data_IF_409152452993
#
_entry.id   IF_409152452993
#
_cell.length_a   1.000
_cell.length_b   1.000
_cell.length_c   1.000
_cell.angle_alpha   90.00
_cell.angle_beta   90.00
_cell.angle_gamma   90.00
#
_symmetry.space_group_name_H-M   'P 1'
#
loop_
_entity.id
_entity.type
_entity.pdbx_description
1 polymer ?
#
# COMPACT_ATOMS: atom_id res chain seq x y z
N UNK A 1 -3.48 11.97 11.87
CA UNK A 1 -4.14 13.06 10.76
C UNK A 1 -5.75 13.57 11.71
N UNK A 2 -6.56 14.34 10.68
CA UNK A 2 -7.57 14.86 11.18
C UNK A 2 -9.01 13.94 10.98
N UNK A 3 -9.84 13.94 9.87
CA UNK A 3 -10.97 13.61 9.39
C UNK A 3 -10.98 12.81 8.27
N UNK A 4 -11.70 11.74 7.92
CA UNK A 4 -11.69 10.96 6.55
C UNK A 4 -13.53 11.10 6.21
N UNK A 5 -13.49 11.83 5.15
CA UNK A 5 -15.12 11.87 5.10
C UNK A 5 -15.13 11.44 3.14
N UNK A 6 -15.39 9.83 3.12
CA UNK A 6 -15.79 9.27 1.84
C UNK A 6 -17.40 9.17 1.53
N UNK A 7 -17.52 9.38 0.78
CA UNK A 7 -19.06 8.98 0.03
C UNK A 7 -18.98 8.19 -1.35
N UNK A 8 -19.64 6.96 -1.46
CA UNK A 8 -19.25 6.42 -2.86
C UNK A 8 -18.01 6.72 -3.29
N UNK A 9 -16.86 5.97 -2.63
CA UNK A 9 -15.50 5.79 -2.81
C UNK A 9 -15.44 7.16 -3.24
N UNK A 10 -15.57 8.33 -3.04
CA UNK A 10 -14.86 9.43 -3.00
C UNK A 10 -14.78 10.41 -2.31
N UNK A 11 -14.11 11.55 -2.04
CA UNK A 11 -14.69 12.69 -0.90
C UNK A 11 -13.51 13.44 -0.63
N UNK A 12 -12.56 13.68 1.06
CA UNK A 12 -11.44 14.11 0.99
C UNK A 12 -10.98 13.36 2.45
N UNK A 13 -9.56 13.43 2.62
CA UNK A 13 -9.01 13.41 3.96
C UNK A 13 -8.26 14.99 4.35
N UNK A 14 -8.30 14.73 5.66
CA UNK A 14 -7.22 16.00 6.60
C UNK A 14 -5.97 15.36 6.92
N UNK A 15 -4.97 15.70 6.31
CA UNK A 15 -3.74 14.80 6.43
C UNK A 15 -2.81 16.23 7.15
N UNK A 16 -2.12 16.31 8.41
CA UNK A 16 -1.28 17.11 8.36
C UNK A 16 -2.37 18.80 8.42
N UNK A 17 -2.95 18.89 8.45
CA UNK A 17 -3.91 19.99 8.76
C UNK A 17 -4.27 20.56 7.08
N UNK A 18 -4.19 19.53 6.13
CA UNK A 18 -4.74 20.01 4.89
C UNK A 18 -5.79 18.89 4.30
N UNK A 19 -6.43 19.27 3.58
CA UNK A 19 -7.81 18.80 2.85
C UNK A 19 -7.56 18.49 1.55
N UNK A 20 -7.25 17.16 1.41
CA UNK A 20 -6.47 16.51 0.56
C UNK A 20 -8.54 15.21 -0.23
N UNK A 21 -8.30 15.99 -1.86
CA UNK A 21 -9.20 14.78 -2.05
C UNK A 21 -8.62 13.43 -2.16
N UNK A 22 -9.82 12.26 -1.85
CA UNK A 22 -9.40 10.83 -1.50
C UNK A 22 -10.31 9.98 -2.31
N UNK A 23 -9.94 8.40 -2.31
CA UNK A 23 -10.70 7.69 -3.15
C UNK A 23 -10.27 6.26 -2.61
N UNK A 24 -11.40 6.20 -2.17
CA UNK A 24 -11.41 4.60 -2.39
C UNK A 24 -11.24 3.58 -3.42
N UNK A 25 -10.15 2.62 -3.62
CA UNK A 25 -9.58 2.43 -4.85
C UNK A 25 -9.68 0.67 -4.56
N UNK A 26 -9.84 0.50 -3.31
CA UNK A 26 -10.05 -1.27 -3.33
C UNK A 26 -10.40 -1.36 -1.73
N UNK A 27 -11.70 -2.39 -1.73
CA UNK A 27 -12.21 -2.36 0.02
C UNK A 27 -12.25 -4.05 -0.26
N UNK A 28 -12.17 -4.81 1.06
CA UNK A 28 -12.39 -6.29 0.86
C UNK A 28 -12.58 -6.16 2.65
N UNK A 29 -13.65 -7.04 2.80
CA UNK A 29 -13.93 -8.11 3.75
C UNK A 29 -13.28 -8.88 4.62
N UNK A 30 -12.43 -8.79 5.86
CA UNK A 30 -11.77 -9.78 6.66
C UNK A 30 -12.79 -10.64 7.28
N UNK A 31 -13.04 -11.32 6.70
CA UNK A 31 -14.87 -12.14 7.82
C UNK A 31 -13.93 -12.64 8.99
N UNK A 32 -12.71 -13.13 8.72
CA UNK A 32 -12.05 -14.22 9.95
C UNK A 32 -12.02 -13.18 10.94
N UNK A 33 -12.01 -11.67 10.53
CA UNK A 33 -12.25 -10.91 11.82
C UNK A 33 -13.13 -9.69 12.18
N UNK A 34 -14.16 -9.82 11.38
CA UNK A 34 -15.40 -9.70 11.37
C UNK A 34 -14.46 -7.80 11.10
N UNK A 35 -13.98 -8.05 10.02
CA UNK A 35 -12.98 -6.30 9.69
C UNK A 35 -13.55 -6.12 7.96
N UNK A 36 -13.93 -4.85 7.83
CA UNK A 36 -13.62 -4.45 6.43
C UNK A 36 -12.50 -3.41 6.15
N UNK A 37 -11.66 -3.63 4.89
CA UNK A 37 -10.57 -2.50 4.90
C UNK A 37 -11.08 -2.04 3.94
N UNK A 38 -11.21 -1.00 3.90
CA UNK A 38 -10.78 0.27 3.02
C UNK A 38 -9.13 0.94 2.33
N UNK A 39 -8.96 0.90 0.97
CA UNK A 39 -7.59 1.26 0.58
C UNK A 39 -7.53 2.28 0.18
N UNK A 40 -7.41 3.47 0.77
CA UNK A 40 -7.37 4.82 0.27
C UNK A 40 -6.62 5.85 -0.31
N UNK A 41 -6.44 6.52 -1.72
CA UNK A 41 -5.41 7.16 -1.81
C UNK A 41 -6.31 8.80 -2.13
N UNK A 42 -4.73 9.39 -1.48
CA UNK A 42 -4.97 10.99 -1.64
C UNK A 42 -3.83 11.37 -1.86
N UNK A 43 -3.47 11.85 -3.06
CA UNK A 43 -1.96 11.77 -4.21
C UNK A 43 -2.05 13.85 -3.83
N UNK A 44 -1.00 14.30 -3.50
CA UNK A 44 -0.83 15.69 -3.50
C UNK A 44 0.06 15.73 -4.91
N UNK A 45 0.35 17.33 -4.88
CA UNK A 45 1.65 17.65 -6.15
C UNK A 45 2.92 16.59 -5.80
N UNK A 46 3.37 16.24 -4.38
CA UNK A 46 4.61 16.16 -4.34
C UNK A 46 4.40 14.83 -3.13
N UNK A 47 3.52 14.17 -2.58
CA UNK A 47 3.63 12.90 -1.95
C UNK A 47 2.30 12.27 -2.26
N UNK A 48 2.59 10.94 -2.21
CA UNK A 48 0.79 9.95 -2.31
C UNK A 48 1.03 9.54 -0.72
N UNK A 49 -0.25 10.00 -0.66
CA UNK A 49 -0.42 8.98 1.06
C UNK A 49 -1.92 7.77 0.58
N UNK A 50 -1.35 7.24 1.59
CA UNK A 50 -2.16 5.82 1.42
C UNK A 50 -2.47 5.39 2.69
N UNK A 51 -3.86 5.36 2.68
CA UNK A 51 -4.63 5.03 3.87
C UNK A 51 -5.51 3.56 3.94
N UNK A 52 -5.15 3.14 5.05
CA UNK A 52 -6.14 1.57 5.20
C UNK A 52 -7.01 1.51 6.45
N UNK A 53 -8.38 2.14 6.40
CA UNK A 53 -8.96 2.19 6.85
C UNK A 53 -9.56 0.67 7.54
N UNK A 54 -10.09 0.83 8.40
CA UNK A 54 -10.51 -0.26 9.46
C UNK A 54 -11.68 -0.18 9.75
N UNK A 55 -12.81 -0.69 9.25
CA UNK A 55 -14.21 -0.92 10.18
C UNK A 55 -14.67 -2.59 10.89
N UNK A 56 -15.27 -2.48 11.46
CA UNK A 56 -16.32 -3.51 12.19
C UNK A 56 -17.20 -3.46 12.57
N UNK A 57 -17.96 -3.92 11.26
CA UNK A 57 -19.70 -3.91 10.91
C UNK A 57 -19.40 -2.10 10.53
N UNK A 58 -20.31 -1.75 10.53
CA UNK A 58 -20.68 0.25 10.24
C UNK A 58 -19.90 0.66 11.00
N UNK A 59 -19.01 0.75 11.92
CA UNK A 59 -18.14 1.28 13.34
C UNK A 59 -16.42 1.56 12.77
N UNK A 60 -16.28 2.76 12.03
CA UNK A 60 -14.96 3.15 11.66
C UNK A 60 -14.12 2.61 13.50
N UNK A 61 -13.25 1.96 13.11
CA UNK A 61 -11.75 2.27 14.34
C UNK A 61 -10.79 2.47 14.37
N UNK A 62 -9.74 1.95 13.16
CA UNK A 62 -8.55 2.35 12.97
C UNK A 62 -8.53 2.83 11.62
N UNK A 63 -7.29 3.54 11.94
CA UNK A 63 -6.76 4.01 10.23
C UNK A 63 -5.26 4.01 10.08
N UNK A 64 -4.64 2.76 9.25
CA UNK A 64 -3.29 3.30 9.44
C UNK A 64 -3.35 4.10 7.66
N UNK A 65 -1.72 5.19 8.34
CA UNK A 65 -1.90 6.16 6.77
C UNK A 65 0.20 5.74 6.88
N UNK A 66 0.38 6.20 5.85
CA UNK A 66 1.61 6.35 5.09
C UNK A 66 1.64 6.91 4.04
N UNK A 67 3.09 7.17 4.07
CA UNK A 67 3.52 8.15 2.47
C UNK A 67 5.23 8.14 2.28
N UNK A 68 5.45 8.94 1.45
CA UNK A 68 6.87 9.03 0.88
C UNK A 68 7.98 9.33 2.35
N UNK A 69 7.36 10.36 3.35
CA UNK A 69 7.75 10.98 4.07
C UNK A 69 7.49 10.17 5.60
N UNK A 70 6.43 9.90 5.79
CA UNK A 70 5.96 9.19 6.85
C UNK A 70 5.56 7.58 6.98
N UNK A 71 6.34 7.11 7.57
CA UNK A 71 6.49 5.58 7.50
C UNK A 71 4.93 5.19 8.30
N UNK A 72 4.44 3.68 8.06
CA UNK A 72 2.89 3.65 8.11
C UNK A 72 2.72 3.55 9.67
N UNK A 73 1.97 4.40 10.01
CA UNK A 73 1.48 4.75 11.37
C UNK A 73 0.49 4.00 11.75
N UNK A 74 -0.02 3.69 13.11
CA UNK A 74 -1.22 3.27 13.79
C UNK A 74 -2.38 4.52 13.98
N UNK A 75 -3.10 4.94 13.58
CA UNK A 75 -4.12 5.84 14.12
C UNK A 75 -5.85 5.04 14.34
N UNK A 76 -5.98 5.92 15.72
CA UNK A 76 -7.02 5.15 16.37
C UNK A 76 -8.17 6.78 16.05
N UNK A 77 -9.13 5.89 15.08
CA UNK A 77 -10.33 6.62 14.71
C UNK A 77 -11.72 6.30 15.57
N UNK A 78 -12.50 6.81 15.22
CA UNK A 78 -14.20 7.01 15.37
C UNK A 78 -14.95 7.34 14.04
N UNK A 79 -16.05 6.92 14.12
CA UNK A 79 -17.11 7.24 12.89
C UNK A 79 -18.10 6.26 12.50
N UNK A 80 -18.29 6.39 11.46
CA UNK A 80 -19.41 5.13 10.17
C UNK A 80 -18.79 5.02 9.22
N UNK A 81 -18.27 3.63 8.59
CA UNK A 81 -17.68 3.12 7.81
C UNK A 81 -18.83 2.08 7.23
N UNK A 82 -19.82 1.84 6.36
CA UNK A 82 -20.09 1.39 5.93
C UNK A 82 -19.97 0.54 4.09
N UNK A 83 -20.33 -0.72 4.28
CA UNK A 83 -19.42 -1.04 2.45
C UNK A 83 -21.45 -2.61 2.17
N UNK A 84 -21.62 -2.15 0.87
CA UNK A 84 -22.73 -2.98 0.69
C UNK A 84 -22.12 -3.89 0.19
N UNK A 85 -20.38 -3.83 -0.16
CA UNK A 85 -19.63 -5.77 -1.12
C UNK A 85 -19.62 -4.85 -2.19
N UNK A 86 -19.95 -3.59 -2.51
CA UNK A 86 -19.93 -3.02 -4.24
C UNK A 86 -19.26 -2.07 -4.16
N UNK A 87 -17.77 -1.76 -5.13
CA UNK A 87 -17.49 -0.49 -5.09
C UNK A 87 -18.28 0.02 -6.46
N UNK A 88 -18.87 1.52 -6.16
CA UNK A 88 -18.99 2.10 -6.93
C UNK A 88 -18.33 3.27 -8.37
N UNK A 89 -18.10 3.01 -9.14
CA UNK A 89 -17.45 3.28 -10.12
C UNK A 89 -17.41 4.67 -9.94
N UNK A 90 -16.46 5.61 -9.75
CA UNK A 90 -16.57 6.98 -9.67
C UNK A 90 -15.08 8.09 -10.41
N UNK A 91 -15.81 9.00 -10.82
CA UNK A 91 -14.36 9.46 -11.43
C UNK A 91 -13.73 10.66 -10.97
N UNK A 92 -13.61 10.78 -9.57
CA UNK A 92 -12.85 11.86 -8.27
C UNK A 92 -12.17 12.38 -9.55
N UNK A 93 -11.80 13.78 -9.23
CA UNK A 93 -10.96 14.87 -9.49
C UNK A 93 -9.67 14.68 -8.59
N UNK A 94 -8.90 13.56 -8.44
CA UNK A 94 -7.90 13.63 -7.52
C UNK A 94 -6.79 13.91 -8.51
N UNK A 95 -5.69 15.10 -7.90
CA UNK A 95 -4.64 15.21 -8.42
C UNK A 95 -3.49 13.97 -9.09
N UNK A 96 -3.38 13.94 -9.99
CA UNK A 96 -2.05 13.17 -10.76
C UNK A 96 -0.99 13.30 -9.97
N UNK A 97 -0.49 12.46 -9.06
CA UNK A 97 0.79 12.51 -8.83
C UNK A 97 2.02 13.52 -9.83
N UNK A 98 3.04 14.05 -9.45
CA UNK A 98 3.52 13.98 -10.34
C UNK A 98 5.12 13.87 -9.84
N UNK A 99 5.30 13.40 -8.99
CA UNK A 99 7.33 12.82 -8.52
C UNK A 99 6.97 11.77 -7.56
N UNK A 100 8.04 10.89 -8.02
CA UNK A 100 8.11 9.84 -7.82
C UNK A 100 9.17 10.39 -6.53
N UNK A 101 8.90 9.02 -5.19
CA UNK A 101 10.03 9.45 -3.92
C UNK A 101 11.57 9.66 -4.61
N UNK A 102 12.08 10.34 -3.87
CA UNK A 102 13.69 10.54 -3.91
C UNK A 102 14.39 10.02 -3.20
N UNK A 103 15.62 9.63 -3.58
CA UNK A 103 16.46 7.78 -2.86
C UNK A 103 16.73 8.13 -1.77
N UNK A 104 16.23 9.50 -0.18
CA UNK A 104 16.29 9.34 0.88
C UNK A 104 15.33 8.47 1.79
N UNK A 105 13.68 8.59 0.81
CA UNK A 105 12.99 8.05 0.90
C UNK A 105 12.23 7.00 0.38
N UNK A 106 13.76 6.12 -0.37
CA UNK A 106 13.31 4.43 -0.32
C UNK A 106 14.04 3.85 0.47
N UNK A 107 13.24 2.47 0.73
CA UNK A 107 13.14 1.24 1.38
C UNK A 107 15.14 0.84 0.98
N UNK A 108 15.89 0.62 1.94
CA UNK A 108 16.69 -0.11 1.84
C UNK A 108 16.96 -1.73 2.60
N UNK A 109 18.17 -2.38 2.12
CA UNK A 109 18.28 -4.02 2.70
C UNK A 109 17.41 -4.81 2.58
N UNK A 110 16.37 -4.75 1.12
CA UNK A 110 15.84 -5.84 0.52
C UNK A 110 16.55 -6.02 -1.27
N UNK A 111 16.36 -7.03 -1.38
CA UNK A 111 16.71 -7.54 -2.91
C UNK A 111 15.71 -8.45 -3.43
N UNK A 112 15.76 -7.79 -4.76
CA UNK A 112 14.61 -8.60 -5.72
C UNK A 112 15.57 -9.02 -7.19
N UNK A 113 16.09 -10.28 -7.05
CA UNK A 113 16.28 -10.57 -8.57
C UNK A 113 15.84 -11.60 -9.36
N UNK A 114 14.92 -10.61 -10.78
CA UNK A 114 14.61 -11.88 -11.59
C UNK A 114 14.55 -11.41 -12.78
N UNK A 115 13.90 -12.08 -14.15
CA UNK A 115 14.28 -11.25 -15.39
C UNK A 115 13.21 -10.01 -15.95
N UNK A 116 12.09 -9.94 -14.87
CA UNK A 116 11.34 -9.02 -15.23
C UNK A 116 11.07 -7.82 -13.91
N UNK A 117 11.68 -8.29 -13.07
CA UNK A 117 11.99 -7.55 -11.74
C UNK A 117 13.55 -8.07 -10.41
N UNK A 118 13.73 -6.35 -11.00
CA UNK A 118 15.31 -6.45 -10.42
C UNK A 118 15.46 -5.09 -9.62
N UNK A 119 16.00 -5.21 -7.89
CA UNK A 119 16.15 -4.22 -7.10
C UNK A 119 17.06 -4.69 -6.12
N UNK A 120 18.01 -3.77 -5.82
CA UNK A 120 19.23 -4.37 -4.76
C UNK A 120 19.30 -3.49 -3.84
N UNK A 121 19.60 -2.16 -4.21
CA UNK A 121 19.37 -0.68 -3.02
C UNK A 121 18.72 0.00 -4.01
N UNK A 122 17.68 1.27 -3.11
CA UNK A 122 17.14 2.42 -4.02
C UNK A 122 16.08 2.34 -4.69
N UNK A 123 15.87 2.88 -5.87
CA UNK A 123 15.32 2.16 -6.81
C UNK A 123 15.60 1.33 -7.74
N UNK A 124 14.81 0.54 -8.43
CA UNK A 124 14.63 -0.88 -9.02
C UNK A 124 13.84 -0.90 -10.54
N UNK A 125 13.56 -2.06 -10.85
CA UNK A 125 12.70 -1.15 -12.76
C UNK A 125 11.83 -3.00 -12.38
N UNK A 126 10.74 -2.97 -13.05
CA UNK A 126 9.86 -3.80 -12.96
C UNK A 126 9.25 -3.84 -14.67
N UNK A 127 8.83 -4.98 -15.25
CA UNK A 127 8.18 -5.05 -16.52
C UNK A 127 6.57 -5.26 -15.49
N UNK A 128 5.60 -4.29 -15.97
CA UNK A 128 4.87 -4.12 -16.02
C UNK A 128 3.69 -4.45 -17.37
N UNK A 129 3.15 -5.44 -18.11
CA UNK A 129 2.32 -5.70 -19.35
C UNK A 129 3.33 -5.29 -20.30
N UNK A 130 4.11 -5.69 -20.56
CA UNK A 130 5.39 -5.83 -21.32
C UNK A 130 5.67 -4.57 -21.27
N UNK A 131 5.96 -3.34 -20.51
CA UNK A 131 6.71 -2.14 -20.17
C UNK A 131 7.81 -1.91 -19.38
N UNK A 132 8.85 -1.32 -19.21
CA UNK A 132 9.43 -1.20 -18.34
C UNK A 132 8.79 -0.35 -17.48
N UNK A 133 9.07 -0.31 -15.94
CA UNK A 133 8.72 1.05 -15.11
C UNK A 133 9.97 0.90 -13.83
N UNK A 134 10.34 1.95 -13.52
CA UNK A 134 11.07 2.48 -12.54
C UNK A 134 10.29 1.89 -11.52
N UNK A 135 10.87 1.68 -10.23
CA UNK A 135 10.04 0.68 -8.97
C UNK A 135 10.44 1.53 -7.96
N UNK A 136 9.91 2.20 -7.02
CA UNK A 136 10.54 3.25 -6.26
C UNK A 136 9.89 2.86 -4.73
N UNK A 137 10.39 2.07 -3.73
CA UNK A 137 9.44 1.56 -2.62
C UNK A 137 10.28 2.41 -1.23
N UNK A 138 9.39 2.47 -1.13
CA UNK A 138 9.44 3.48 0.14
C UNK A 138 8.59 3.62 1.72
N UNK A 139 7.73 2.10 1.88
CA UNK A 139 7.76 1.14 3.08
C UNK A 139 7.67 -0.33 2.94
N UNK A 140 8.36 -0.64 3.97
CA UNK A 140 8.33 -2.00 4.41
C UNK A 140 7.56 -2.51 5.20
N UNK A 141 6.55 -3.11 5.33
CA UNK A 141 5.72 -3.87 6.16
C UNK A 141 6.34 -5.05 6.87
N UNK A 142 6.80 -5.71 7.73
CA UNK A 142 7.16 -6.44 8.23
C UNK A 142 6.08 -7.75 8.61
N UNK A 143 5.41 -7.82 7.58
CA UNK A 143 4.14 -9.13 8.12
C UNK A 143 4.88 -10.51 8.26
N UNK A 144 5.75 -10.50 8.79
CA UNK A 144 6.17 -12.34 9.07
C UNK A 144 5.67 -13.18 10.04
N UNK A 145 5.34 -12.15 11.19
CA UNK A 145 4.08 -12.80 12.18
C UNK A 145 2.63 -12.59 11.95
N UNK A 146 1.93 -12.15 10.51
CA UNK A 146 0.64 -12.02 10.26
C UNK A 146 0.40 -13.22 10.02
N UNK A 147 0.82 -14.73 9.57
CA UNK A 147 0.56 -15.97 8.97
C UNK A 147 -0.03 -16.60 10.52
N UNK A 148 -0.80 -17.56 9.72
CA UNK A 148 -1.64 -18.63 10.73
C UNK A 148 -0.26 -19.14 11.42
N UNK A 149 0.93 -19.61 11.01
CA UNK A 149 1.71 -20.84 10.81
C UNK A 149 3.32 -19.50 11.55
N UNK A 150 4.18 -20.03 11.55
CA UNK A 150 5.58 -19.51 12.00
C UNK A 150 6.02 -20.00 9.84
N UNK A 151 5.79 -19.61 9.09
CA UNK A 151 6.21 -20.05 7.90
C UNK A 151 4.93 -18.89 6.81
N UNK A 152 3.97 -19.00 7.26
CA UNK A 152 2.83 -18.41 6.85
C UNK A 152 2.90 -16.81 7.14
N UNK A 153 4.16 -16.21 7.15
CA UNK A 153 4.48 -14.73 7.14
C UNK A 153 4.81 -14.19 5.52
N UNK A 154 4.82 -12.98 5.36
CA UNK A 154 5.38 -12.07 4.32
C UNK A 154 5.57 -10.70 4.32
N UNK A 155 6.11 -10.37 3.91
CA UNK A 155 6.88 -8.83 3.78
C UNK A 155 5.90 -7.99 2.20
N UNK A 156 5.73 -6.58 2.97
CA UNK A 156 5.13 -5.99 1.93
C UNK A 156 6.09 -4.64 1.54
N UNK A 157 5.84 -4.37 0.08
CA UNK A 157 6.83 -3.73 -0.19
C UNK A 157 6.00 -2.50 -0.99
N UNK A 158 5.88 -1.88 -0.25
CA UNK A 158 4.69 -0.57 -0.68
C UNK A 158 5.64 0.45 -1.88
N UNK A 159 5.39 0.56 -3.03
CA UNK A 159 6.33 0.84 -3.82
C UNK A 159 5.52 1.68 -5.07
N UNK A 160 5.91 2.96 -5.78
CA UNK A 160 5.44 3.67 -6.65
C UNK A 160 6.09 3.34 -7.60
N UNK A 161 5.38 3.14 -8.82
CA UNK A 161 6.21 2.80 -10.37
C UNK A 161 6.01 4.22 -11.12
N UNK A 162 7.27 3.84 -12.02
CA UNK A 162 7.06 5.17 -13.38
C UNK A 162 7.41 4.56 -14.67
N UNK A 163 6.17 4.46 -15.05
CA UNK A 163 6.36 3.82 -16.35
C UNK A 163 6.49 5.28 -17.68
N UNK A 164 6.57 4.26 -18.96
CA UNK A 164 6.16 5.92 -20.12
C UNK A 164 5.41 6.85 -20.03
N UNK A 165 5.38 7.77 -20.60
CA UNK A 165 4.59 8.88 -20.72
C UNK A 165 4.31 9.65 -19.26
N UNK A 166 4.94 9.49 -18.02
CA UNK A 166 4.93 9.80 -16.85
C UNK A 166 3.45 8.93 -16.14
N UNK A 167 3.28 7.32 -16.62
CA UNK A 167 2.28 6.91 -16.10
C UNK A 167 2.80 6.65 -14.46
N UNK A 168 1.95 7.12 -13.21
CA UNK A 168 2.40 7.01 -12.10
C UNK A 168 1.48 5.95 -11.67
N UNK A 169 1.96 5.04 -10.94
CA UNK A 169 0.85 3.81 -10.31
C UNK A 169 1.39 3.44 -9.05
N UNK A 170 0.68 3.02 -8.19
CA UNK A 170 0.72 2.56 -7.01
C UNK A 170 0.91 1.33 -6.88
N UNK A 171 1.04 0.59 -6.17
CA UNK A 171 0.92 -1.16 -5.64
C UNK A 171 2.07 -1.71 -4.60
N UNK A 172 1.27 -2.83 -4.44
CA UNK A 172 2.51 -3.74 -3.07
C UNK A 172 3.12 -5.19 -4.05
N UNK A 173 4.08 -5.23 -3.82
CA UNK A 173 4.85 -6.20 -3.74
C UNK A 173 5.38 -7.17 -2.43
N UNK A 174 4.31 -7.96 -2.57
CA UNK A 174 4.38 -9.18 -1.52
C UNK A 174 5.78 -10.33 -1.70
N UNK A 175 5.95 -10.62 -0.74
CA UNK A 175 7.16 -11.37 -0.62
C UNK A 175 6.95 -12.27 0.53
N UNK A 176 6.42 -13.66 0.09
CA UNK A 176 5.89 -14.77 1.19
C UNK A 176 7.52 -15.33 1.57
N UNK A 177 7.37 -16.01 2.71
CA UNK A 177 8.64 -16.56 3.53
C UNK A 177 8.46 -18.09 2.93
N UNK A 178 7.44 -17.90 2.69
CA UNK A 178 7.45 -20.18 2.38
C UNK A 178 7.59 -20.42 0.83
N UNK A 179 7.93 -19.46 0.10
CA UNK A 179 8.13 -19.09 -1.65
C UNK A 179 9.22 -18.34 -1.52
N UNK A 180 10.40 -18.25 -1.13
CA UNK A 180 10.84 -16.93 -1.84
C UNK A 180 12.01 -16.64 -3.25
N UNK A 181 10.85 -17.37 -4.00
CA UNK A 181 11.28 -17.57 -5.56
C UNK A 181 10.24 -17.38 -6.48
N UNK A 182 9.32 -16.10 -5.48
CA UNK A 182 7.76 -15.52 -6.20
C UNK A 182 8.15 -14.18 -5.80
N UNK A 183 7.69 -12.84 -6.60
CA UNK A 183 7.29 -11.64 -5.58
C UNK A 183 5.20 -11.38 -6.59
N UNK A 184 4.81 -11.25 -5.57
CA UNK A 184 3.29 -10.71 -6.05
C UNK A 184 3.03 -9.68 -6.17
N UNK A 185 2.84 -8.46 -7.48
CA UNK A 185 2.67 -7.14 -7.19
C UNK A 185 0.92 -7.24 -6.89
N UNK A 186 0.23 -7.05 -5.90
CA UNK A 186 -1.43 -6.93 -5.76
C UNK A 186 -1.47 -5.38 -5.66
N UNK A 187 -2.92 -4.90 -5.47
CA UNK A 187 -3.28 -3.71 -4.99
C UNK A 187 -3.08 -2.52 -5.91
N UNK A 188 -2.81 -2.86 -7.52
CA UNK A 188 -1.88 -1.70 -8.32
C UNK A 188 -3.08 -1.18 -8.80
N UNK A 189 -3.04 -0.19 -8.63
CA UNK A 189 -3.98 1.06 -9.32
C UNK A 189 -2.79 2.10 -10.01
N UNK A 190 -3.26 2.32 -11.30
CA UNK A 190 -2.86 4.11 -12.25
C UNK A 190 -3.66 4.67 -11.47
N UNK A 191 -2.35 5.85 -11.16
CA UNK A 191 -3.37 6.71 -10.08
C UNK A 191 -4.04 8.43 -11.26
N UNK A 192 -3.95 8.28 -11.97
CA UNK A 192 -4.67 9.29 -12.67
C UNK A 192 -5.79 9.32 -13.35
N UNK A 193 -5.95 7.70 -13.99
CA UNK A 193 -7.59 7.39 -14.35
C UNK A 193 -8.16 5.96 -13.15
N UNK A 194 -7.63 5.62 -11.96
CA UNK A 194 -7.76 4.56 -10.88
C UNK A 194 -7.83 3.30 -11.54
N UNK A 195 -7.32 2.79 -12.69
CA UNK A 195 -7.50 2.32 -13.09
C UNK A 195 -6.63 1.23 -12.37
N UNK A 196 -7.56 -0.25 -11.53
CA UNK A 196 -7.31 -0.78 -11.34
C UNK A 196 -6.40 -2.54 -11.99
N UNK A 197 -5.01 -2.54 -11.65
CA UNK A 197 -4.17 -3.46 -12.34
C UNK A 197 -4.65 -4.83 -12.27
N UNK A 198 -4.52 -5.81 -12.66
CA UNK A 198 -4.61 -7.31 -12.04
C UNK A 198 -3.84 -7.54 -11.28
N UNK A 199 -3.58 -8.24 -10.43
CA UNK A 199 -2.35 -9.07 -10.08
C UNK A 199 -1.48 -9.91 -10.46
N UNK A 200 -0.25 -9.60 -10.25
CA UNK A 200 0.75 -10.25 -11.18
C UNK A 200 1.62 -11.17 -10.32
N UNK A 201 2.17 -11.72 -10.85
CA UNK A 201 3.79 -12.78 -9.93
C UNK A 201 4.60 -13.00 -10.91
N UNK A 202 5.93 -12.76 -10.33
CA UNK A 202 7.11 -12.65 -10.74
C UNK A 202 7.76 -13.92 -10.42
N UNK A 203 8.80 -14.38 -11.50
CA UNK A 203 9.81 -15.04 -11.08
C UNK A 203 10.64 -14.55 -10.37
N UNK A 204 10.78 -14.46 -9.24
CA UNK A 204 12.12 -13.34 -8.83
C UNK A 204 12.89 -14.19 -7.72
N UNK A 205 14.00 -13.87 -7.25
CA UNK A 205 14.79 -14.36 -6.16
C UNK A 205 14.56 -13.14 -5.46
N UNK A 206 14.38 -13.60 -3.68
CA UNK A 206 14.35 -12.11 -2.63
C UNK A 206 14.65 -12.44 -1.48
N UNK A 207 15.42 -11.42 -0.84
CA UNK A 207 15.66 -11.57 0.44
C UNK A 207 15.91 -10.63 0.59
N UNK A 208 16.17 -10.57 2.73
CA UNK A 208 16.24 -9.09 3.58
C UNK A 208 17.58 -9.09 4.05
N UNK A 209 18.31 -8.10 4.04
CA UNK A 209 19.29 -7.87 4.84
C UNK A 209 18.84 -8.25 6.31
N UNK A 210 19.65 -8.85 7.06
CA UNK A 210 19.09 -8.82 8.64
C UNK A 210 19.53 -7.34 9.33
N UNK A 211 18.53 -7.30 10.19
CA UNK A 211 17.68 -5.96 10.40
C UNK A 211 18.57 -4.89 10.23
N UNK A 212 18.34 -4.28 8.78
CA UNK A 212 18.91 -2.78 8.93
C UNK A 212 18.17 -1.78 9.84
N UNK A 213 18.60 -1.02 10.51
CA UNK A 213 18.15 -0.16 11.30
C UNK A 213 16.95 0.40 11.36
N UNK A 214 16.75 0.96 10.10
CA UNK A 214 15.06 1.20 9.98
C UNK A 214 14.11 0.65 9.07
N UNK A 215 13.76 -0.85 9.64
CA UNK A 215 12.87 -1.25 9.70
C UNK A 215 11.65 -0.41 10.55
N UNK A 216 10.86 0.28 9.48
CA UNK A 216 9.98 1.91 9.74
C UNK A 216 9.27 0.83 10.53
N UNK A 217 8.42 -0.37 10.89
CA UNK A 217 7.43 -1.17 10.86
C UNK A 217 7.41 -2.24 11.72
N UNK A 218 6.81 -2.89 13.01
CA UNK A 218 7.25 -4.27 13.10
C UNK A 218 5.53 -4.24 13.48
N UNK A 219 4.77 -5.07 13.37
CA UNK A 219 3.05 -5.34 13.01
C UNK A 219 3.09 -6.61 14.42
N UNK A 220 3.48 -6.13 15.35
CA UNK A 220 3.36 -7.05 17.09
C UNK A 220 1.90 -6.07 17.70
N UNK A 221 1.48 -4.81 16.74
CA UNK A 221 0.20 -4.36 16.98
C UNK A 221 -0.76 -4.95 16.69
N UNK A 222 -0.89 -5.81 15.14
CA UNK A 222 -1.82 -6.08 14.73
C UNK A 222 -2.15 -7.44 15.28
N UNK A 223 -1.60 -8.11 16.17
CA UNK A 223 -1.72 -9.46 17.16
C UNK A 223 -2.82 -8.67 18.13
N UNK A 224 -2.64 -7.34 19.04
CA UNK A 224 -3.68 -6.31 19.85
C UNK A 224 -4.50 -5.76 19.54
N UNK A 225 -4.95 -5.57 18.22
CA UNK A 225 -6.03 -4.81 17.86
C UNK A 225 -7.42 -5.68 17.48
N UNK A 226 -7.07 -7.02 17.69
CA UNK A 226 -8.22 -7.97 16.85
C UNK A 226 -8.39 -8.95 17.95
N UNK A 227 -7.56 -8.86 19.32
CA UNK A 227 -8.19 -9.76 19.67
C UNK A 227 -9.08 -8.90 21.51
N UNK A 228 -10.45 -9.30 20.81
CA UNK A 228 -11.56 -8.96 22.15
C UNK A 228 -11.26 -9.19 23.76
#
# INVERSE_FOLDING_TARGET
MGSVELKDGVGFCDIDGTHVPAAVYWAQSWDAYGLTVFHVIAPTVGELHVLYVYSVTDTLQTIWHESYTHPLAYENASGIASYDGHLVESTPNLQCLGEAPNENQLVDGVTITGPLLNWGAGSGTIEIEQREYGCYPFQLVDCSDCGTTATDGWFELHSVFRGPQDQIEFGILYLFVEDPRHVILHHRIQLCDLWLGPSTTYEADWSIAAPAVNSRFHPRLFSLAVHP
#
